data_IF_363791232440
#
_entry.id   IF_363791232440
#
_cell.length_a   1.000
_cell.length_b   1.000
_cell.length_c   1.000
_cell.angle_alpha   90.00
_cell.angle_beta   90.00
_cell.angle_gamma   90.00
#
_symmetry.space_group_name_H-M   'P 1'
#
loop_
_entity.id
_entity.type
_entity.pdbx_description
1 polymer ?
#
# COMPACT_ATOMS: atom_id res chain seq x y z
N UNK A 1 21.43 29.68 -76.33
CA UNK A 1 20.09 28.75 -76.53
C UNK A 1 20.15 27.87 -75.57
N UNK A 2 19.41 27.78 -74.39
CA UNK A 2 19.03 27.30 -73.36
C UNK A 2 18.82 25.62 -73.26
N UNK A 3 19.43 24.70 -72.79
CA UNK A 3 18.70 23.38 -72.75
C UNK A 3 18.07 23.14 -71.68
N UNK A 4 16.88 22.50 -71.35
CA UNK A 4 15.80 22.04 -70.67
C UNK A 4 15.91 20.84 -69.97
N UNK A 5 15.92 21.14 -68.18
CA UNK A 5 16.44 20.52 -67.52
C UNK A 5 15.60 19.75 -66.69
N UNK A 6 14.47 19.21 -67.22
CA UNK A 6 13.25 18.36 -66.43
C UNK A 6 13.35 17.61 -65.62
N UNK A 7 13.86 17.59 -64.21
CA UNK A 7 13.91 16.28 -63.17
C UNK A 7 12.57 16.77 -62.67
N UNK A 8 11.95 15.28 -62.64
CA UNK A 8 9.96 14.92 -61.80
C UNK A 8 11.01 15.04 -60.56
N UNK A 9 10.12 15.58 -59.68
CA UNK A 9 9.84 15.71 -58.19
C UNK A 9 9.09 14.51 -57.83
N UNK A 10 9.60 13.08 -57.37
CA UNK A 10 8.76 12.21 -56.49
C UNK A 10 8.23 12.52 -55.12
N UNK A 11 6.66 12.54 -55.37
CA UNK A 11 6.43 12.90 -53.54
C UNK A 11 6.33 11.71 -52.70
N UNK A 12 7.57 12.18 -52.14
CA UNK A 12 7.80 11.44 -50.22
C UNK A 12 6.11 10.97 -49.54
N UNK A 13 5.19 10.02 -50.25
CA UNK A 13 4.43 9.90 -48.94
C UNK A 13 5.40 9.20 -47.46
N UNK A 14 4.81 10.59 -46.39
CA UNK A 14 5.23 10.05 -45.01
C UNK A 14 4.26 9.27 -44.47
N UNK A 15 4.19 8.05 -44.38
CA UNK A 15 3.84 6.89 -43.88
C UNK A 15 3.30 7.48 -41.93
N UNK A 16 2.07 7.30 -42.11
CA UNK A 16 1.86 7.57 -40.64
C UNK A 16 2.18 6.78 -38.97
N UNK A 17 3.20 7.44 -39.03
CA UNK A 17 3.99 6.67 -37.36
C UNK A 17 2.52 6.78 -36.61
N UNK A 18 1.86 5.34 -36.60
CA UNK A 18 0.95 4.92 -35.63
C UNK A 18 1.80 4.21 -34.35
N UNK A 19 2.53 5.21 -32.85
CA UNK A 19 2.99 4.86 -32.04
C UNK A 19 1.19 4.03 -31.51
N UNK A 20 1.45 3.28 -30.31
CA UNK A 20 1.02 2.55 -29.85
C UNK A 20 0.34 3.16 -28.32
N UNK A 21 -0.95 3.94 -28.23
CA UNK A 21 -1.66 4.19 -27.43
C UNK A 21 -1.85 3.30 -26.06
N UNK A 22 -1.10 2.04 -25.49
CA UNK A 22 -1.26 0.70 -25.28
C UNK A 22 -0.82 0.84 -23.78
N UNK A 23 -1.14 2.15 -22.92
CA UNK A 23 -0.13 2.00 -21.75
C UNK A 23 -1.16 2.67 -20.71
N UNK A 24 -2.44 3.64 -20.68
CA UNK A 24 -2.95 3.79 -20.00
C UNK A 24 -4.36 3.03 -19.16
N UNK A 25 -4.75 2.06 -19.93
CA UNK A 25 -5.99 1.44 -19.77
C UNK A 25 -5.36 0.46 -18.75
N UNK A 26 -4.39 -0.23 -18.80
CA UNK A 26 -4.08 -1.35 -18.00
C UNK A 26 -3.57 -0.96 -16.99
N UNK A 27 -3.02 0.22 -16.11
CA UNK A 27 -2.56 0.55 -14.82
C UNK A 27 -3.42 1.29 -14.48
N UNK A 28 -4.98 1.28 -14.96
CA UNK A 28 -6.09 2.00 -14.01
C UNK A 28 -6.57 0.61 -13.15
N UNK A 29 -6.56 -0.96 -14.18
CA UNK A 29 -6.98 -2.22 -13.65
C UNK A 29 -6.32 -2.65 -12.60
N UNK A 30 -5.01 -2.36 -12.54
CA UNK A 30 -3.99 -3.20 -11.24
C UNK A 30 -4.08 -1.93 -10.08
N UNK A 31 -4.37 -0.56 -10.48
CA UNK A 31 -4.52 0.35 -8.92
C UNK A 31 -6.16 -0.51 -8.43
N UNK A 32 -6.81 -0.69 -9.08
CA UNK A 32 -8.30 -0.43 -8.60
C UNK A 32 -8.31 -1.79 -7.70
N UNK A 33 -7.52 -2.80 -8.29
CA UNK A 33 -7.33 -4.46 -7.60
C UNK A 33 -6.51 -4.43 -6.51
N UNK A 34 -5.80 -3.42 -6.22
CA UNK A 34 -4.90 -2.93 -5.02
C UNK A 34 -5.97 -2.00 -3.86
N UNK A 35 -6.30 -1.19 -4.85
CA UNK A 35 -7.75 -0.50 -3.65
C UNK A 35 -8.96 -1.57 -3.04
N UNK A 36 -9.17 -2.54 -4.04
CA UNK A 36 -10.44 -3.40 -3.38
C UNK A 36 -9.53 -4.39 -2.48
N UNK A 37 -8.02 -5.06 -2.64
CA UNK A 37 -7.45 -5.64 -1.42
C UNK A 37 -7.39 -4.73 -0.53
N UNK A 38 -6.98 -3.78 -0.51
CA UNK A 38 -6.49 -3.25 1.03
C UNK A 38 -8.26 -3.23 1.34
N UNK A 39 -9.25 -2.32 0.54
CA UNK A 39 -10.15 -2.92 1.45
C UNK A 39 -10.74 -3.56 2.53
N UNK A 40 -10.28 -5.06 1.33
CA UNK A 40 -11.30 -6.21 1.85
C UNK A 40 -9.72 -6.56 3.39
N UNK A 41 -8.47 -5.78 3.17
CA UNK A 41 -7.63 -6.06 4.49
C UNK A 41 -8.16 -5.29 5.41
N UNK A 42 -8.88 -3.96 4.81
CA UNK A 42 -9.62 -3.58 6.26
C UNK A 42 -10.35 -3.80 7.11
N UNK A 43 -11.49 -4.26 6.25
CA UNK A 43 -12.81 -5.33 6.64
C UNK A 43 -12.42 -6.52 7.08
N UNK A 44 -12.49 -6.08 8.62
CA UNK A 44 -11.65 -7.20 9.42
C UNK A 44 -12.75 -8.33 9.88
N UNK A 45 -14.25 -8.34 9.59
CA UNK A 45 -15.32 -8.77 9.96
C UNK A 45 -15.58 -9.31 9.09
N UNK A 46 -15.71 -8.43 7.45
CA UNK A 46 -15.93 -9.48 6.45
C UNK A 46 -17.28 -9.12 6.01
N UNK A 47 -17.81 -7.80 6.87
CA UNK A 47 -19.28 -7.41 6.41
C UNK A 47 -19.16 -6.52 4.96
N UNK A 48 -18.21 -6.53 4.42
CA UNK A 48 -18.22 -5.30 3.12
C UNK A 48 -18.68 -4.21 3.36
N UNK A 49 -18.19 -3.57 4.50
CA UNK A 49 -18.02 -2.21 5.37
C UNK A 49 -16.68 -2.12 6.06
N UNK A 50 -16.49 -0.97 6.25
CA UNK A 50 -15.30 -0.26 6.58
C UNK A 50 -15.69 0.42 7.77
N UNK A 51 -15.71 0.26 9.28
CA UNK A 51 -16.15 0.49 10.40
C UNK A 51 -14.74 1.23 11.31
N UNK A 52 -15.44 1.93 12.08
CA UNK A 52 -13.72 2.90 12.68
C UNK A 52 -13.22 2.22 13.56
N UNK A 53 -13.48 0.69 13.79
CA UNK A 53 -13.13 0.08 14.83
C UNK A 53 -12.01 -0.71 14.05
N UNK A 54 -12.16 -0.81 13.27
CA UNK A 54 -11.46 -2.34 12.12
C UNK A 54 -10.37 -1.15 11.66
N UNK A 55 -10.62 0.35 10.80
CA UNK A 55 -9.43 1.23 10.41
C UNK A 55 -8.13 1.60 11.79
N UNK A 56 -9.19 1.65 13.16
CA UNK A 56 -8.62 2.03 14.32
C UNK A 56 -7.50 0.34 14.87
N UNK A 57 -8.10 -0.43 14.56
CA UNK A 57 -7.20 -1.65 15.23
C UNK A 57 -6.33 -1.64 14.34
N UNK A 58 -6.82 -2.19 12.71
CA UNK A 58 -5.38 -1.95 11.86
C UNK A 58 -4.29 -1.43 11.82
N UNK A 59 -4.23 -0.30 11.84
CA UNK A 59 -3.51 1.15 12.02
C UNK A 59 -2.53 0.92 13.20
N UNK A 60 -3.16 0.13 14.68
CA UNK A 60 -2.68 0.17 15.75
C UNK A 60 -1.83 -1.31 15.52
N UNK A 61 -2.40 -1.97 14.68
CA UNK A 61 -1.07 -2.94 14.54
C UNK A 61 -0.21 -2.62 13.48
N UNK A 62 0.09 -1.71 12.65
CA UNK A 62 1.10 -1.26 11.45
C UNK A 62 1.61 -0.22 12.73
N UNK A 63 1.25 0.64 13.40
CA UNK A 63 1.99 0.86 14.85
C UNK A 63 3.39 0.24 15.31
N UNK A 64 2.23 -1.00 16.04
CA UNK A 64 3.48 -2.15 16.68
C UNK A 64 4.17 -2.44 15.37
N UNK A 65 4.34 -2.94 14.64
CA UNK A 65 5.18 -3.22 14.02
C UNK A 65 6.03 -2.47 13.42
N UNK A 66 5.98 -1.00 13.31
CA UNK A 66 6.73 0.17 13.25
C UNK A 66 8.06 0.69 14.65
N UNK A 67 7.25 0.14 15.64
CA UNK A 67 7.82 0.94 17.31
C UNK A 67 7.33 -0.23 18.13
N UNK A 68 7.00 -1.55 17.98
CA UNK A 68 7.05 -1.99 18.87
C UNK A 68 6.50 -2.29 20.21
N UNK A 69 7.05 -2.08 21.28
CA UNK A 69 6.33 -1.76 22.58
C UNK A 69 6.22 -0.14 23.05
N UNK A 70 7.27 0.53 22.02
CA UNK A 70 7.63 1.69 22.45
C UNK A 70 6.31 3.05 21.48
N UNK A 71 5.28 1.98 20.54
CA UNK A 71 4.20 2.59 20.27
C UNK A 71 3.41 3.23 20.94
N UNK A 72 3.01 5.03 20.43
CA UNK A 72 1.90 5.39 21.54
C UNK A 72 0.43 4.93 20.97
N UNK A 73 -0.03 4.16 21.22
CA UNK A 73 -1.10 3.34 20.42
C UNK A 73 -2.75 4.48 20.88
N UNK A 74 -2.59 5.07 22.16
CA UNK A 74 -3.50 6.34 22.34
C UNK A 74 -3.63 6.80 21.37
N UNK A 75 -2.53 7.76 21.31
CA UNK A 75 -2.37 8.82 20.02
C UNK A 75 -3.05 7.86 18.42
N UNK A 76 -2.55 7.41 18.55
CA UNK A 76 -2.70 6.58 17.22
C UNK A 76 -4.58 5.57 17.07
N UNK A 77 -4.81 5.44 18.03
CA UNK A 77 -6.28 5.58 18.17
C UNK A 77 -6.72 6.91 17.91
N UNK A 78 -6.56 7.64 18.70
CA UNK A 78 -7.44 8.88 18.52
C UNK A 78 -7.22 9.45 16.86
N UNK A 79 -6.01 9.44 16.65
CA UNK A 79 -5.86 10.32 14.81
C UNK A 79 -6.47 9.44 14.24
N UNK A 80 -6.86 7.88 14.17
CA UNK A 80 -7.75 7.30 13.14
C UNK A 80 -9.12 7.52 13.20
N UNK A 81 -9.39 7.71 14.80
CA UNK A 81 -10.73 7.82 14.84
C UNK A 81 -11.45 9.32 14.34
N UNK A 82 -10.44 10.45 14.45
CA UNK A 82 -11.00 11.45 14.34
C UNK A 82 -10.79 11.78 12.46
N UNK A 83 -9.65 10.91 11.84
CA UNK A 83 -9.79 10.88 10.53
C UNK A 83 -10.80 10.63 9.89
N UNK A 84 -10.89 8.95 10.88
CA UNK A 84 -12.31 8.38 9.62
C UNK A 84 -13.59 9.46 9.85
N UNK A 85 -14.22 10.51 11.11
CA UNK A 85 -14.69 11.55 11.06
C UNK A 85 -14.92 12.32 10.36
N UNK A 86 -13.43 12.72 9.84
CA UNK A 86 -13.02 13.96 8.79
C UNK A 86 -13.12 13.94 7.59
N UNK A 87 -12.80 12.57 7.06
CA UNK A 87 -12.55 12.02 5.84
C UNK A 87 -13.70 11.19 5.02
N UNK A 88 -14.34 10.20 6.04
CA UNK A 88 -14.80 9.71 5.51
C UNK A 88 -16.28 9.40 5.87
N UNK A 89 -16.77 9.65 7.11
CA UNK A 89 -18.11 9.70 7.80
C UNK A 89 -18.36 10.33 8.93
N UNK A 90 -18.67 11.71 8.97
CA UNK A 90 -18.82 12.64 10.33
C UNK A 90 -18.95 11.95 11.31
N UNK A 91 -20.68 11.32 10.90
CA UNK A 91 -21.23 10.66 11.94
C UNK A 91 -20.96 9.58 12.15
N UNK A 92 -19.98 8.77 11.65
CA UNK A 92 -19.09 7.34 12.27
C UNK A 92 -19.84 6.29 11.46
N UNK A 93 -20.61 6.52 10.79
CA UNK A 93 -21.21 5.15 10.21
C UNK A 93 -20.12 4.27 9.33
N UNK A 94 -20.65 3.05 9.28
CA UNK A 94 -19.60 2.39 8.04
C UNK A 94 -19.58 2.84 6.90
N UNK A 95 -18.86 2.95 6.10
CA UNK A 95 -18.02 2.87 4.81
C UNK A 95 -18.12 1.84 3.60
N UNK A 96 -18.49 2.24 2.93
CA UNK A 96 -18.41 1.15 1.69
C UNK A 96 -17.37 1.65 1.17
N UNK A 97 -16.77 0.43 -0.09
CA UNK A 97 -15.31 0.46 -0.50
C UNK A 97 -15.85 1.70 -1.30
N UNK A 98 -17.17 2.36 -2.03
CA UNK A 98 -17.28 3.65 -2.88
C UNK A 98 -16.83 4.80 -1.91
N UNK A 99 -16.77 4.86 -1.19
CA UNK A 99 -16.15 6.08 0.00
C UNK A 99 -14.87 6.18 0.20
N UNK A 100 -14.34 4.65 0.72
CA UNK A 100 -13.32 4.17 0.95
C UNK A 100 -12.23 4.45 -0.52
N UNK A 101 -12.51 4.07 -1.90
CA UNK A 101 -11.98 4.22 -2.91
C UNK A 101 -11.51 5.69 -3.17
N UNK A 102 -12.67 6.65 -2.87
CA UNK A 102 -12.49 7.83 -3.35
C UNK A 102 -11.36 8.57 -2.46
N UNK A 103 -11.58 8.03 -1.14
CA UNK A 103 -10.31 9.21 -0.04
C UNK A 103 -9.15 8.00 -0.52
N UNK A 104 -8.92 7.10 -0.30
CA UNK A 104 -7.66 6.93 -0.77
C UNK A 104 -6.64 7.28 -2.06
N UNK A 105 -7.28 7.39 -3.20
CA UNK A 105 -7.30 7.96 -4.41
C UNK A 105 -6.99 9.85 -4.27
N UNK A 106 -7.92 9.74 -3.31
CA UNK A 106 -7.30 11.83 -2.96
C UNK A 106 -5.79 11.82 -1.65
N UNK A 107 -5.77 10.87 -0.94
CA UNK A 107 -4.79 10.80 -0.30
C UNK A 107 -3.55 10.64 -1.38
N UNK A 108 -3.36 9.71 -2.69
CA UNK A 108 -2.38 9.41 -3.29
C UNK A 108 -2.28 10.37 -4.41
N UNK A 109 -3.20 11.08 -4.92
CA UNK A 109 -2.91 12.42 -5.28
C UNK A 109 -2.74 13.41 -4.60
N UNK A 110 -2.71 13.70 -3.45
CA UNK A 110 -2.02 14.88 -2.31
C UNK A 110 -0.55 14.44 -1.96
N UNK A 111 0.24 13.12 -2.52
CA UNK A 111 1.05 12.49 -1.95
C UNK A 111 2.38 12.58 -3.32
N UNK A 112 1.31 11.99 -4.57
CA UNK A 112 2.67 12.10 -5.81
C UNK A 112 0.89 11.72 -7.33
N UNK A 113 0.93 12.49 -7.78
CA UNK A 113 0.16 11.95 -9.25
C UNK A 113 0.75 11.77 -9.98
N UNK A 114 2.02 10.76 -10.44
CA UNK A 114 2.51 10.12 -11.00
C UNK A 114 2.25 8.78 -10.67
N UNK A 115 1.02 7.91 -12.31
CA UNK A 115 0.13 6.65 -11.68
C UNK A 115 1.34 5.64 -11.60
N UNK A 116 2.29 5.53 -11.75
CA UNK A 116 3.46 4.70 -10.97
C UNK A 116 4.06 4.58 -10.01
N UNK A 117 4.08 5.58 -9.45
CA UNK A 117 4.62 6.38 -8.03
C UNK A 117 3.24 5.35 -7.33
N UNK A 118 1.92 6.16 -7.65
CA UNK A 118 0.59 5.68 -6.89
C UNK A 118 0.66 4.36 -6.48
N UNK A 119 0.88 3.33 -8.00
CA UNK A 119 0.67 2.21 -8.10
C UNK A 119 1.87 1.36 -6.37
N UNK A 120 2.92 2.08 -6.86
CA UNK A 120 3.92 1.49 -5.79
C UNK A 120 3.28 1.16 -4.46
N UNK A 121 2.48 3.42 -4.48
CA UNK A 121 2.41 3.33 -3.17
C UNK A 121 1.37 2.47 -2.28
N UNK A 122 0.26 2.31 -3.34
CA UNK A 122 -0.76 1.39 -2.95
C UNK A 122 -0.35 -0.21 -2.80
N UNK A 123 0.50 -0.48 -3.29
CA UNK A 123 1.19 -1.77 -3.27
C UNK A 123 2.07 -2.51 -1.86
N UNK A 124 2.68 -0.83 -1.41
CA UNK A 124 3.14 -0.76 0.13
C UNK A 124 2.22 -0.91 0.88
N UNK A 125 1.06 -0.67 0.86
CA UNK A 125 0.23 -0.03 1.80
C UNK A 125 -0.62 -1.71 2.19
N UNK A 126 -1.15 -2.17 0.87
CA UNK A 126 -1.48 -3.42 0.92
C UNK A 126 -0.36 -4.65 1.61
N UNK A 127 1.04 -4.15 1.21
CA UNK A 127 2.20 -5.34 2.16
C UNK A 127 1.99 -4.92 3.61
N UNK A 128 1.78 -3.76 4.03
CA UNK A 128 1.92 -3.21 5.52
C UNK A 128 -0.09 -3.85 6.40
N UNK A 129 -0.72 -3.88 5.53
CA UNK A 129 -1.90 -4.38 6.01
C UNK A 129 -1.70 -5.76 6.04
N UNK A 130 -1.42 -6.51 5.19
CA UNK A 130 -1.33 -7.64 5.41
C UNK A 130 -0.30 -8.39 6.69
N UNK A 131 0.91 -7.63 6.43
CA UNK A 131 1.53 -7.76 7.79
C UNK A 131 0.80 -7.60 8.99
N UNK A 132 0.11 -6.49 9.15
CA UNK A 132 -0.58 -5.88 9.90
C UNK A 132 -1.82 -6.89 10.54
N UNK A 133 -2.29 -7.72 9.71
CA UNK A 133 -3.23 -8.61 10.08
C UNK A 133 -2.41 -9.96 10.18
N UNK A 134 -1.39 -10.49 10.06
CA UNK A 134 -0.15 -11.56 10.80
C UNK A 134 -0.33 -11.09 11.75
N UNK A 135 -0.42 -9.83 12.84
CA UNK A 135 -0.04 -9.54 13.97
C UNK A 135 -1.21 -9.87 15.41
N UNK A 136 -2.33 -9.64 14.22
CA UNK A 136 -3.65 -10.46 15.10
C UNK A 136 -3.46 -11.73 16.18
N UNK A 137 -2.69 -12.44 15.19
CA UNK A 137 -2.24 -14.12 15.98
C UNK A 137 -0.77 -14.07 16.78
N UNK A 138 -0.09 -13.07 16.43
CA UNK A 138 1.12 -12.88 17.35
C UNK A 138 0.50 -12.56 19.07
N UNK A 139 1.10 -13.62 19.98
CA UNK A 139 0.98 -13.25 21.30
C UNK A 139 1.83 -12.26 22.18
N UNK A 140 2.49 -11.64 21.77
CA UNK A 140 3.34 -10.69 21.97
C UNK A 140 2.93 -8.59 21.48
N UNK A 141 1.84 -9.21 20.46
CA UNK A 141 0.80 -7.59 20.27
C UNK A 141 -0.47 -7.94 20.48
N UNK A 142 -1.04 -9.19 21.45
CA UNK A 142 -2.60 -9.51 21.54
C UNK A 142 -3.19 -8.44 22.39
N UNK A 143 -4.06 -8.08 21.56
CA UNK A 143 -4.95 -6.78 22.78
C UNK A 143 -6.49 -7.42 23.25
N UNK A 144 -7.06 -7.19 23.81
CA UNK A 144 -8.42 -7.75 24.28
C UNK A 144 -9.38 -7.23 23.05
N UNK A 145 -9.46 -6.24 22.22
CA UNK A 145 -9.91 -5.62 21.16
C UNK A 145 -9.33 -6.72 20.27
N UNK A 146 -8.99 -6.89 19.93
CA UNK A 146 -8.59 -8.25 19.12
C UNK A 146 -9.56 -9.80 19.20
N UNK A 147 -9.84 -9.79 20.23
CA UNK A 147 -10.95 -10.89 20.04
C UNK A 147 -12.25 -10.97 19.17
N UNK A 148 -12.59 -9.69 19.31
CA UNK A 148 -14.00 -9.58 18.23
C UNK A 148 -13.51 -9.74 16.89
N UNK A 149 -12.13 -9.83 16.09
CA UNK A 149 -11.90 -9.59 14.68
C UNK A 149 -11.05 -11.37 14.48
N UNK A 150 -10.94 -12.01 15.40
CA UNK A 150 -9.99 -12.85 15.48
C UNK A 150 -10.91 -14.58 14.58
N UNK A 151 -11.89 -14.08 14.79
CA UNK A 151 -13.19 -15.48 14.11
C UNK A 151 -12.74 -15.10 12.50
N UNK A 152 -12.62 -14.15 11.86
CA UNK A 152 -12.77 -13.28 10.70
C UNK A 152 -11.42 -13.77 9.90
N UNK A 153 -10.72 -13.42 11.02
CA UNK A 153 -9.07 -13.60 10.21
C UNK A 153 -8.63 -14.45 10.16
N UNK A 154 -9.05 -15.34 8.83
CA UNK A 154 -8.52 -16.29 8.21
C UNK A 154 -6.78 -16.41 8.18
N UNK A 155 -6.25 -17.59 8.72
CA UNK A 155 -4.46 -17.58 8.63
C UNK A 155 -4.96 -18.35 6.75
N UNK A 156 -4.52 -17.14 6.32
CA UNK A 156 -3.88 -17.63 4.80
C UNK A 156 -2.17 -17.96 5.00
N UNK A 157 -1.85 -19.07 5.17
CA UNK A 157 -0.55 -19.43 5.71
C UNK A 157 0.15 -19.40 3.93
N UNK A 158 -0.33 -19.31 3.29
CA UNK A 158 0.72 -19.26 1.43
C UNK A 158 1.03 -18.51 1.41
N UNK A 159 1.91 -17.41 1.74
CA UNK A 159 2.28 -16.07 1.65
C UNK A 159 4.08 -15.98 1.63
N UNK A 160 4.55 -17.44 2.55
CA UNK A 160 5.77 -16.69 2.86
C UNK A 160 6.43 -18.08 1.87
N UNK A 161 7.01 -18.17 0.91
CA UNK A 161 8.01 -18.87 0.28
C UNK A 161 8.79 -19.35 1.73
N UNK A 162 8.97 -20.26 1.68
CA UNK A 162 9.76 -21.13 3.09
C UNK A 162 11.27 -21.06 2.11
N UNK A 163 12.21 -20.43 2.77
CA UNK A 163 13.77 -20.54 2.77
C UNK A 163 13.90 -21.85 2.82
N UNK A 164 14.34 -22.91 2.05
CA UNK A 164 14.50 -24.35 2.21
C UNK A 164 16.04 -23.88 3.51
N UNK A 165 16.20 -24.81 4.45
CA UNK A 165 16.87 -24.34 5.05
C UNK A 165 18.21 -25.87 4.38
N UNK A 166 18.85 -24.85 3.39
CA UNK A 166 19.72 -25.30 2.72
C UNK A 166 21.01 -24.73 2.90
N UNK A 167 21.92 -25.18 3.82
CA UNK A 167 23.64 -24.94 4.06
C UNK A 167 23.79 -24.15 4.94
N UNK A 168 23.61 -23.98 6.41
CA UNK A 168 24.61 -23.46 7.28
C UNK A 168 25.89 -23.94 7.32
N UNK A 169 27.23 -23.54 5.85
CA UNK A 169 28.65 -24.02 6.18
C UNK A 169 29.11 -23.00 7.31
N UNK A 170 29.74 -23.58 8.08
CA UNK A 170 30.86 -23.52 8.91
C UNK A 170 31.67 -22.21 8.95
N UNK A 171 31.82 -21.31 9.38
CA UNK A 171 33.61 -20.52 9.45
C UNK A 171 32.41 -18.83 8.94
N UNK A 172 33.03 -17.78 10.66
CA UNK A 172 33.77 -16.87 10.44
C UNK A 172 33.43 -16.28 11.71
N UNK A 173 34.28 -16.31 12.56
CA UNK A 173 34.06 -15.69 13.83
C UNK A 173 35.19 -13.95 13.83
N UNK A 174 34.41 -13.16 13.17
CA UNK A 174 34.70 -11.57 12.83
C UNK A 174 33.80 -10.85 13.96
N UNK A 175 34.33 -10.22 14.84
CA UNK A 175 34.02 -9.05 15.69
C UNK A 175 33.38 -7.89 15.51
N UNK A 176 32.29 -7.58 16.20
CA UNK A 176 31.41 -6.47 15.47
C UNK A 176 32.35 -5.04 15.77
N UNK A 177 32.75 -4.16 15.25
CA UNK A 177 32.68 -2.95 15.28
C UNK A 177 31.88 -1.92 16.10
N UNK A 178 31.58 -1.43 17.24
CA UNK A 178 30.95 -0.37 17.41
C UNK A 178 30.61 1.28 16.91
N UNK A 179 29.40 1.42 16.68
CA UNK A 179 28.99 2.72 15.46
C UNK A 179 27.60 3.13 16.60
N UNK A 180 27.74 3.84 17.58
CA UNK A 180 26.72 4.91 17.68
C UNK A 180 26.36 5.70 16.40
N UNK A 181 25.20 5.29 15.87
CA UNK A 181 24.64 6.19 14.44
C UNK A 181 23.02 6.16 15.14
N UNK A 182 23.46 7.74 15.28
CA UNK A 182 21.86 8.09 15.70
C UNK A 182 20.90 8.94 14.34
N UNK A 183 19.84 7.70 13.99
CA UNK A 183 19.35 8.16 12.78
C UNK A 183 18.00 8.72 13.03
N UNK A 184 17.81 9.76 12.62
CA UNK A 184 16.66 11.14 12.79
C UNK A 184 15.74 10.86 11.85
N UNK A 185 14.74 10.02 12.21
CA UNK A 185 13.50 9.39 11.79
C UNK A 185 12.85 11.05 11.40
N UNK A 186 13.26 11.35 9.89
CA UNK A 186 11.81 12.04 9.22
C UNK A 186 11.01 10.88 8.61
N UNK A 187 9.63 11.75 9.02
CA UNK A 187 8.30 11.56 8.52
C UNK A 187 7.44 11.52 9.84
N UNK A 188 7.22 13.04 9.70
CA UNK A 188 5.80 13.21 10.60
C UNK A 188 5.54 14.73 10.19
N UNK A 189 4.60 14.57 8.92
CA UNK A 189 4.07 15.67 8.58
C UNK A 189 2.76 15.03 7.77
N UNK A 190 1.62 15.62 8.37
CA UNK A 190 0.92 17.06 8.63
C UNK A 190 -0.13 16.38 9.87
#
# INVERSE_FOLDING_TARGET
MGNSCCRAAIPCEEAPSQVVHETAEASSSEVEDLLRELFRLHDLNNNGLLEIEELVQLNSKVALLHRGKDANLLAVKARYRELFKERLDPDGHPVKFETFRKYVIQVLDGIDRDPMAQEMMLEQFVAEAKSARAVFHAPSFASHADKAFLPHLSFHVNSFPRRSPDKMTSHDTRKPPSKDVKVKAALGGA
#
